data_IF_681910613680
#
_entry.id   IF_681910613680
#
_cell.length_a   1.000
_cell.length_b   1.000
_cell.length_c   1.000
_cell.angle_alpha   90.00
_cell.angle_beta   90.00
_cell.angle_gamma   90.00
#
_symmetry.space_group_name_H-M   'P 1'
#
loop_
_entity.id
_entity.type
_entity.pdbx_description
1 polymer ?
#
# COMPACT_ATOMS: atom_id res chain seq x y z
N UNK A 1 -22.84 8.54 -23.10
CA UNK A 1 -22.03 8.32 -21.66
C UNK A 1 -20.41 7.48 -22.18
N UNK A 2 -19.30 7.56 -22.03
CA UNK A 2 -18.26 7.36 -22.83
C UNK A 2 -17.35 7.22 -20.56
N UNK A 3 -17.15 6.15 -20.72
CA UNK A 3 -16.54 5.89 -19.38
C UNK A 3 -14.71 6.80 -19.08
N UNK A 4 -14.30 7.29 -18.44
CA UNK A 4 -13.07 7.44 -19.04
C UNK A 4 -12.21 6.58 -18.93
N UNK A 5 -11.37 5.80 -19.33
CA UNK A 5 -10.66 4.81 -19.24
C UNK A 5 -8.83 5.20 -18.13
N UNK A 6 -8.85 4.13 -17.62
CA UNK A 6 -7.65 4.11 -16.35
C UNK A 6 -6.68 4.79 -16.83
N UNK A 7 -5.29 5.37 -16.89
CA UNK A 7 -4.38 5.77 -17.25
C UNK A 7 -3.29 5.03 -16.48
N UNK A 8 -2.45 3.95 -17.46
CA UNK A 8 -1.56 3.05 -16.69
C UNK A 8 -0.31 4.16 -16.12
N UNK A 9 -0.05 3.55 -14.86
CA UNK A 9 1.80 4.32 -14.78
C UNK A 9 2.24 4.38 -15.44
N UNK A 10 3.48 5.51 -15.41
CA UNK A 10 4.71 5.26 -16.03
C UNK A 10 5.90 4.03 -16.26
N UNK A 11 5.85 3.41 -17.11
CA UNK A 11 6.94 2.80 -16.57
C UNK A 11 8.22 3.33 -16.89
N UNK A 12 9.46 3.32 -15.48
CA UNK A 12 10.48 3.70 -15.29
C UNK A 12 11.03 3.08 -15.65
N UNK A 13 11.68 3.57 -17.63
CA UNK A 13 12.88 2.74 -17.75
C UNK A 13 14.18 2.59 -17.82
N UNK A 14 14.60 1.77 -17.29
CA UNK A 14 15.99 1.73 -16.65
C UNK A 14 17.18 1.32 -17.70
N UNK A 15 17.87 2.46 -18.13
CA UNK A 15 18.54 2.48 -19.54
C UNK A 15 19.78 1.68 -18.88
N UNK A 16 20.14 0.48 -19.31
CA UNK A 16 21.46 -0.64 -18.78
C UNK A 16 22.04 0.63 -19.46
N UNK A 17 23.09 1.32 -18.42
CA UNK A 17 24.55 1.88 -19.07
C UNK A 17 25.43 1.61 -19.72
N UNK A 18 25.79 1.31 -20.94
CA UNK A 18 26.40 0.53 -21.35
C UNK A 18 28.12 1.01 -20.96
N UNK A 19 28.77 -0.10 -20.32
CA UNK A 19 29.97 0.03 -19.72
C UNK A 19 31.04 0.29 -21.06
N UNK A 20 31.77 1.55 -20.46
CA UNK A 20 32.74 2.23 -21.83
C UNK A 20 33.80 1.04 -21.98
N UNK A 21 34.65 0.68 -23.00
CA UNK A 21 35.76 -0.42 -22.94
C UNK A 21 36.88 -0.10 -22.02
N UNK A 22 37.35 -0.76 -21.17
CA UNK A 22 38.32 -0.79 -19.89
C UNK A 22 39.91 -0.33 -19.99
N UNK A 23 40.33 0.00 -21.82
CA UNK A 23 41.43 0.19 -21.87
C UNK A 23 41.08 1.62 -22.17
N UNK A 24 42.08 2.34 -21.38
CA UNK A 24 41.94 4.01 -20.87
C UNK A 24 43.63 4.56 -22.33
N UNK A 25 44.31 3.58 -23.02
CA UNK A 25 45.26 3.58 -24.00
C UNK A 25 44.73 3.71 -25.26
N UNK A 26 43.46 3.18 -25.59
CA UNK A 26 42.71 2.74 -27.21
C UNK A 26 42.47 3.75 -27.62
N UNK A 27 42.75 5.20 -27.44
CA UNK A 27 42.03 6.35 -27.90
C UNK A 27 43.24 7.57 -27.89
N UNK A 28 44.15 7.41 -27.49
CA UNK A 28 45.64 8.39 -27.21
C UNK A 28 46.39 8.64 -28.75
N UNK A 29 46.74 9.39 -29.14
CA UNK A 29 47.62 9.46 -30.26
C UNK A 29 48.78 9.05 -29.60
N UNK A 30 49.92 8.85 -30.55
CA UNK A 30 51.06 8.11 -30.18
C UNK A 30 52.12 8.93 -29.91
N UNK A 31 51.89 10.55 -29.81
CA UNK A 31 52.80 11.65 -28.73
C UNK A 31 51.90 11.28 -27.47
N UNK A 32 51.11 11.56 -27.34
CA UNK A 32 50.29 11.12 -26.12
C UNK A 32 50.59 9.55 -25.38
N UNK A 33 51.28 8.52 -25.76
CA UNK A 33 51.20 7.17 -25.88
C UNK A 33 52.87 6.96 -25.06
N UNK A 34 53.64 7.68 -25.74
CA UNK A 34 55.11 7.87 -25.12
C UNK A 34 54.84 8.66 -23.94
N UNK A 35 54.42 9.39 -22.94
CA UNK A 35 54.63 9.90 -22.33
C UNK A 35 54.00 8.78 -21.22
N UNK A 36 53.53 7.89 -21.37
CA UNK A 36 53.02 6.65 -20.49
C UNK A 36 54.12 5.24 -20.72
N UNK A 37 54.82 5.59 -21.43
CA UNK A 37 55.92 4.56 -21.98
C UNK A 37 57.15 4.58 -20.92
N UNK A 38 57.21 3.06 -20.01
CA UNK A 38 58.17 3.21 -19.23
C UNK A 38 59.63 3.59 -19.29
N UNK A 39 59.82 5.14 -18.95
CA UNK A 39 61.08 5.29 -18.88
C UNK A 39 62.12 4.73 -18.14
N UNK A 40 63.49 3.76 -19.16
CA UNK A 40 64.24 3.04 -18.56
C UNK A 40 64.94 3.30 -17.66
N UNK A 41 65.45 2.90 -16.31
CA UNK A 41 65.88 3.61 -15.11
C UNK A 41 67.29 3.86 -14.96
N UNK A 42 67.52 5.14 -15.06
CA UNK A 42 69.13 5.79 -15.14
C UNK A 42 69.74 4.98 -14.13
N UNK A 43 70.87 4.04 -14.99
CA UNK A 43 71.83 3.62 -13.80
C UNK A 43 71.40 2.24 -12.87
N UNK A 44 71.92 1.33 -13.37
CA UNK A 44 71.58 0.37 -11.83
C UNK A 44 72.78 0.14 -10.55
N UNK A 45 72.16 -0.72 -9.77
CA UNK A 45 72.80 -1.18 -8.64
C UNK A 45 72.35 -0.56 -7.24
N UNK A 46 70.97 -0.37 -6.71
CA UNK A 46 71.54 -1.38 -4.82
C UNK A 46 69.71 -1.72 -4.68
N UNK A 47 69.46 -3.32 -5.10
CA UNK A 47 69.34 -4.02 -3.43
C UNK A 47 68.30 -4.02 -3.24
N UNK A 48 67.40 -4.77 -3.07
CA UNK A 48 66.77 -5.66 -1.93
C UNK A 48 65.53 -5.04 -1.28
N UNK A 49 65.17 -3.74 -1.20
CA UNK A 49 64.12 -2.90 -0.11
C UNK A 49 62.88 -2.32 -1.49
N UNK A 50 62.86 -2.79 -3.00
CA UNK A 50 62.00 -2.54 -3.72
C UNK A 50 60.50 -4.17 -3.44
N UNK A 51 60.96 -5.00 -2.89
CA UNK A 51 60.09 -6.25 -2.29
C UNK A 51 59.17 -5.74 -1.47
N UNK A 52 58.87 -4.10 -0.88
CA UNK A 52 57.98 -3.69 -0.54
C UNK A 52 56.65 -3.81 -1.29
N UNK A 53 55.79 -4.29 -0.83
CA UNK A 53 54.06 -3.93 -1.47
C UNK A 53 54.18 -2.47 -1.63
N UNK A 54 53.21 -2.24 -2.21
CA UNK A 54 52.80 -0.39 -2.34
C UNK A 54 52.59 -0.04 -1.09
N UNK A 55 53.49 1.13 -1.22
CA UNK A 55 53.00 1.61 0.76
C UNK A 55 51.39 1.34 1.03
N UNK A 56 51.69 0.35 1.74
CA UNK A 56 49.81 -0.52 1.94
C UNK A 56 49.72 0.00 3.33
N UNK A 57 49.02 1.79 2.94
CA UNK A 57 47.66 2.09 4.01
C UNK A 57 48.17 2.02 5.17
N UNK A 58 49.11 1.96 6.07
CA UNK A 58 49.45 1.95 6.81
C UNK A 58 48.66 2.66 8.08
N UNK A 59 47.70 2.03 9.29
CA UNK A 59 46.44 2.27 9.98
C UNK A 59 47.06 3.81 10.63
N UNK A 60 48.45 3.43 10.99
CA UNK A 60 49.26 4.48 12.00
C UNK A 60 49.15 6.25 11.14
N UNK A 61 48.70 5.75 9.85
CA UNK A 61 48.91 7.19 9.04
C UNK A 61 48.16 7.78 9.02
N UNK A 62 46.88 7.54 9.30
CA UNK A 62 45.65 8.02 9.61
C UNK A 62 45.22 8.79 10.77
N UNK A 63 44.86 9.95 11.11
CA UNK A 63 43.76 10.67 12.21
C UNK A 63 42.98 9.20 12.55
N UNK A 64 42.79 9.05 14.00
CA UNK A 64 42.03 8.01 14.35
C UNK A 64 40.45 8.46 13.99
N UNK A 65 40.46 6.78 13.73
CA UNK A 65 38.66 6.84 13.42
C UNK A 65 38.59 6.77 11.88
N UNK A 66 39.61 7.01 10.81
CA UNK A 66 39.78 6.55 9.77
C UNK A 66 40.20 5.49 9.32
N UNK A 67 39.02 4.71 8.80
CA UNK A 67 40.08 3.38 7.76
C UNK A 67 39.93 3.13 6.46
N UNK A 68 40.70 2.55 6.04
CA UNK A 68 40.45 2.15 4.25
C UNK A 68 39.13 1.51 4.45
N UNK A 69 38.69 1.86 3.56
CA UNK A 69 37.43 1.03 2.86
C UNK A 69 37.30 0.56 1.55
N UNK A 70 36.45 -0.73 1.46
CA UNK A 70 36.97 -1.72 0.79
C UNK A 70 37.06 -1.32 -0.87
N UNK A 71 36.68 0.00 -1.26
CA UNK A 71 37.32 0.76 -2.85
C UNK A 71 38.33 1.30 -2.29
N UNK A 72 39.88 1.16 -1.59
CA UNK A 72 40.62 2.25 -0.78
C UNK A 72 40.64 4.03 -0.91
N UNK A 73 39.23 3.67 0.01
CA UNK A 73 38.48 5.44 0.38
C UNK A 73 38.65 5.67 1.68
N UNK A 74 39.19 6.27 2.53
CA UNK A 74 38.88 6.59 3.45
C UNK A 74 37.48 7.10 3.69
N UNK A 75 37.28 6.22 4.91
CA UNK A 75 35.99 6.67 5.91
C UNK A 75 36.28 6.61 7.25
N UNK A 76 35.10 7.39 7.50
CA UNK A 76 35.05 7.96 9.33
C UNK A 76 34.67 6.68 9.83
N UNK A 77 35.03 5.75 10.64
CA UNK A 77 34.15 4.76 11.22
C UNK A 77 33.16 5.19 12.21
N UNK A 78 33.19 6.33 13.07
CA UNK A 78 32.18 7.01 14.09
C UNK A 78 31.40 7.32 13.34
N UNK A 79 31.37 7.96 11.84
CA UNK A 79 30.14 8.15 11.25
C UNK A 79 29.49 6.84 10.75
N UNK A 80 29.91 6.51 10.25
CA UNK A 80 29.21 4.97 9.54
C UNK A 80 28.74 4.19 10.71
N UNK A 81 29.12 4.16 11.81
CA UNK A 81 28.74 3.33 12.78
C UNK A 81 27.35 3.87 13.57
N UNK A 82 27.30 5.32 13.34
CA UNK A 82 26.49 6.15 14.10
C UNK A 82 25.53 6.25 13.02
N UNK A 83 25.80 6.07 11.83
CA UNK A 83 24.81 5.83 10.38
C UNK A 83 24.09 4.70 10.69
N UNK A 84 24.57 3.53 10.95
CA UNK A 84 23.89 2.51 11.43
C UNK A 84 23.15 2.50 12.61
N UNK A 85 23.60 3.39 13.34
CA UNK A 85 22.99 3.14 14.89
C UNK A 85 21.33 3.49 14.38
N UNK A 86 21.74 4.64 14.10
CA UNK A 86 20.42 5.81 13.40
C UNK A 86 19.44 5.10 12.86
N UNK A 87 19.97 3.58 11.51
CA UNK A 87 19.27 3.17 10.86
C UNK A 87 18.28 2.09 12.05
N UNK A 88 19.09 1.44 12.61
CA UNK A 88 18.84 0.31 13.44
C UNK A 88 18.23 1.05 14.20
N UNK A 89 17.73 2.23 14.68
CA UNK A 89 16.57 2.74 15.68
C UNK A 89 15.49 3.21 14.94
N UNK A 90 15.71 3.54 13.96
CA UNK A 90 14.63 4.11 12.98
C UNK A 90 13.56 3.06 12.56
N UNK A 91 14.65 2.07 12.14
CA UNK A 91 13.96 0.67 11.89
C UNK A 91 12.82 0.22 13.07
N UNK A 92 13.31 0.49 14.08
CA UNK A 92 12.79 -0.70 15.19
C UNK A 92 11.55 0.36 15.84
N UNK A 93 11.74 2.09 15.56
CA UNK A 93 10.82 2.67 15.81
C UNK A 93 9.42 2.39 14.75
N UNK A 94 9.82 2.14 13.80
CA UNK A 94 8.87 1.85 12.28
C UNK A 94 8.20 0.39 13.16
N UNK A 95 8.87 -0.44 13.38
CA UNK A 95 8.31 -1.82 13.67
C UNK A 95 7.56 -1.66 14.55
N UNK A 96 7.79 -0.79 15.92
CA UNK A 96 6.73 -0.61 16.78
C UNK A 96 5.27 -0.32 16.46
N UNK A 97 5.42 1.30 15.45
CA UNK A 97 4.27 2.03 14.70
C UNK A 97 3.76 0.87 14.08
N UNK A 98 4.32 -0.08 13.13
CA UNK A 98 3.59 -0.82 12.55
C UNK A 98 3.25 -2.15 13.59
N UNK A 99 3.08 -2.24 14.64
CA UNK A 99 2.97 -3.45 15.38
C UNK A 99 1.49 -2.63 15.77
N UNK A 100 1.88 -0.87 16.27
CA UNK A 100 -0.05 -0.54 16.58
C UNK A 100 -0.73 -0.25 15.30
N UNK A 101 -0.61 -0.31 14.16
CA UNK A 101 -1.50 -0.06 13.25
C UNK A 101 -2.09 -1.42 13.13
N UNK A 102 -1.27 -2.48 13.38
CA UNK A 102 -2.07 -3.77 12.68
C UNK A 102 -2.87 -4.02 13.85
N UNK A 103 -2.49 -4.07 15.22
CA UNK A 103 -3.32 -4.01 16.13
C UNK A 103 -4.81 -3.19 16.03
N UNK A 104 -4.66 -2.21 15.45
CA UNK A 104 -5.31 -1.33 15.63
C UNK A 104 -6.48 -1.30 14.05
N UNK A 105 -5.73 -2.27 13.38
CA UNK A 105 -6.45 -2.75 11.89
C UNK A 105 -7.46 -4.38 12.45
N UNK A 106 -7.00 -4.82 13.48
CA UNK A 106 -7.60 -6.07 13.73
C UNK A 106 -8.29 -5.54 15.20
N UNK A 107 -8.94 -4.60 15.59
CA UNK A 107 -9.77 -4.21 15.73
C UNK A 107 -10.65 -3.95 15.38
N UNK A 108 -10.94 -2.63 14.51
CA UNK A 108 -11.68 -2.52 13.47
C UNK A 108 -12.10 -3.55 12.56
N UNK A 109 -11.12 -4.29 12.08
CA UNK A 109 -11.97 -5.65 11.59
C UNK A 109 -12.85 -6.54 12.27
N UNK A 110 -12.16 -7.12 13.74
CA UNK A 110 -13.47 -7.40 14.81
C UNK A 110 -15.05 -6.14 14.88
N UNK A 111 -14.64 -5.25 14.94
CA UNK A 111 -15.81 -4.40 14.84
C UNK A 111 -16.98 -4.45 13.82
N UNK A 112 -16.31 -4.36 12.22
CA UNK A 112 -16.43 -4.13 11.18
C UNK A 112 -17.41 -5.83 11.10
N UNK A 113 -16.89 -6.50 11.54
CA UNK A 113 -17.59 -8.00 11.45
C UNK A 113 -18.75 -8.28 12.50
N UNK A 114 -19.07 -7.35 13.62
CA UNK A 114 -20.19 -7.47 14.54
C UNK A 114 -21.10 -6.39 13.84
N UNK A 115 -20.81 -5.18 13.48
CA UNK A 115 -21.83 -4.39 12.51
C UNK A 115 -22.32 -5.12 11.14
N UNK A 116 -21.67 -6.13 10.72
CA UNK A 116 -22.05 -6.85 9.27
C UNK A 116 -23.33 -7.68 9.80
N UNK A 117 -23.35 -8.47 11.08
CA UNK A 117 -23.75 -9.56 11.42
C UNK A 117 -25.30 -8.79 12.34
N UNK A 118 -25.19 -7.41 12.74
CA UNK A 118 -26.47 -6.86 13.01
C UNK A 118 -27.05 -6.23 12.06
N UNK A 119 -26.47 -5.97 10.89
CA UNK A 119 -27.09 -5.16 9.60
C UNK A 119 -27.81 -6.67 9.43
N UNK A 120 -27.37 -7.86 9.11
CA UNK A 120 -28.01 -8.92 8.47
C UNK A 120 -29.22 -9.24 9.55
N UNK A 121 -28.97 -9.36 10.93
CA UNK A 121 -30.45 -9.82 11.77
C UNK A 121 -31.26 -8.37 11.90
N UNK A 122 -31.00 -7.36 11.94
CA UNK A 122 -31.67 -6.33 11.19
C UNK A 122 -32.65 -5.78 10.71
N UNK A 123 -31.98 -6.81 9.04
CA UNK A 123 -32.55 -6.82 7.28
C UNK A 123 -34.00 -7.91 7.96
N UNK A 124 -33.26 -8.89 8.51
CA UNK A 124 -34.33 -10.15 8.79
C UNK A 124 -35.50 -9.93 9.69
N UNK A 125 -35.20 -9.40 10.85
CA UNK A 125 -36.16 -8.90 11.87
C UNK A 125 -37.21 -8.16 10.63
N UNK A 126 -36.45 -6.70 10.29
CA UNK A 126 -37.74 -6.09 8.87
C UNK A 126 -38.37 -6.74 7.99
N UNK A 127 -37.81 -7.60 7.64
CA UNK A 127 -38.61 -8.72 6.84
C UNK A 127 -39.71 -9.62 7.38
N UNK A 128 -39.64 -9.96 8.54
CA UNK A 128 -40.33 -10.71 9.34
C UNK A 128 -41.58 -9.98 9.64
N UNK A 129 -41.55 -8.35 10.15
CA UNK A 129 -42.23 -7.81 10.50
C UNK A 129 -43.01 -7.03 8.98
N UNK A 130 -42.57 -6.59 8.28
CA UNK A 130 -43.24 -6.68 6.94
C UNK A 130 -44.38 -7.64 6.42
N UNK A 131 -43.62 -8.90 6.60
CA UNK A 131 -44.74 -10.09 6.26
C UNK A 131 -45.74 -10.07 7.22
N UNK A 132 -45.41 -9.70 8.46
CA UNK A 132 -46.91 -9.53 9.50
C UNK A 132 -47.71 -8.68 9.04
N UNK A 133 -47.12 -7.34 8.76
CA UNK A 133 -47.82 -6.20 8.39
C UNK A 133 -48.83 -6.47 6.99
N UNK A 134 -48.33 -7.06 6.22
CA UNK A 134 -48.90 -7.23 4.85
C UNK A 134 -50.06 -8.03 5.13
N UNK A 135 -49.95 -9.06 5.96
CA UNK A 135 -51.13 -10.16 6.70
C UNK A 135 -51.94 -9.48 7.58
N UNK A 136 -51.50 -8.51 8.16
CA UNK A 136 -52.75 -7.79 9.17
C UNK A 136 -53.05 -6.62 8.14
N UNK A 137 -52.60 -5.82 7.00
CA UNK A 137 -52.81 -4.81 6.24
C UNK A 137 -54.04 -5.86 4.92
N UNK A 138 -53.87 -7.20 4.76
CA UNK A 138 -54.75 -7.99 4.23
C UNK A 138 -56.37 -8.14 4.95
N UNK A 139 -55.72 -8.48 6.41
CA UNK A 139 -57.05 -8.77 7.08
C UNK A 139 -58.15 -7.65 7.08
N UNK A 140 -57.44 -6.60 7.74
CA UNK A 140 -58.22 -5.22 7.82
C UNK A 140 -58.84 -4.74 6.73
N UNK A 141 -58.35 -5.00 5.22
CA UNK A 141 -58.92 -4.79 3.60
C UNK A 141 -59.94 -5.81 3.40
N UNK A 142 -60.15 -6.76 3.81
CA UNK A 142 -60.66 -7.73 3.73
C UNK A 142 -62.06 -7.34 5.06
N UNK A 143 -62.02 -7.14 6.56
CA UNK A 143 -62.73 -6.57 7.25
C UNK A 143 -63.96 -5.28 6.76
N UNK A 144 -62.94 -4.40 6.13
CA UNK A 144 -63.02 -2.83 5.19
C UNK A 144 -63.97 -3.46 4.19
N UNK A 145 -64.07 -4.06 2.93
CA UNK A 145 -64.43 -4.73 2.36
C UNK A 145 -66.15 -5.73 2.88
N UNK A 146 -66.32 -6.88 4.05
CA UNK A 146 -66.93 -7.15 4.44
C UNK A 146 -68.03 -6.12 5.25
N UNK A 147 -67.92 -4.70 5.85
CA UNK A 147 -68.58 -3.65 6.14
C UNK A 147 -68.80 -2.95 5.14
N UNK A 148 -68.31 -2.78 4.46
CA UNK A 148 -68.76 -1.73 3.19
C UNK A 148 -70.14 -2.70 2.03
N UNK A 149 -69.64 -4.01 2.29
CA UNK A 149 -70.90 -4.77 1.88
C UNK A 149 -72.12 -4.79 2.45
N UNK A 150 -72.13 -4.71 3.86
CA UNK A 150 -72.59 -4.98 4.84
C UNK A 150 -73.97 -4.00 5.01
N UNK A 151 -72.89 -2.63 5.28
CA UNK A 151 -74.28 -1.36 4.53
C UNK A 151 -74.62 -1.46 3.57
N UNK A 152 -74.80 -1.51 2.70
CA UNK A 152 -74.89 -1.82 0.95
C UNK A 152 -75.89 -2.76 1.36
N UNK A 153 -76.13 -3.48 1.98
CA UNK A 153 -77.55 -4.69 2.26
C UNK A 153 -78.60 -4.12 3.48
N UNK A 154 -78.09 -3.45 4.15
CA UNK A 154 -78.94 -1.90 5.28
C UNK A 154 -79.51 -1.09 4.12
N UNK A 155 -79.18 -0.71 3.35
CA UNK A 155 -79.49 0.32 2.59
C UNK A 155 -80.67 0.38 1.06
N UNK A 156 -80.62 -1.19 0.89
CA UNK A 156 -81.22 -2.22 0.01
C UNK A 156 -82.29 -2.87 0.65
N UNK A 157 -82.38 -3.15 2.20
CA UNK A 157 -83.85 -3.45 2.85
C UNK A 157 -84.78 -3.03 3.40
N UNK A 158 -84.86 -1.69 3.24
CA UNK A 158 -85.74 -0.59 3.84
C UNK A 158 -87.00 -0.10 2.84
N UNK A 159 -87.37 -0.35 1.69
CA UNK A 159 -88.11 -0.71 0.62
C UNK A 159 -89.28 -1.16 1.14
N UNK A 160 -90.08 -0.63 2.21
CA UNK A 160 -91.24 -0.73 2.73
C UNK A 160 -92.33 -0.61 0.97
N UNK A 161 -92.60 -1.42 1.00
CA UNK A 161 -93.76 -1.33 -0.41
C UNK A 161 -95.04 0.01 0.40
N UNK A 162 -95.02 0.32 -0.53
CA UNK A 162 -96.44 1.79 0.22
C UNK A 162 -97.61 1.07 0.29
N UNK A 163 -98.41 1.24 0.74
CA UNK A 163 -99.64 0.78 0.98
C UNK A 163 -100.31 1.13 0.24
N UNK A 164 -101.23 -0.07 -0.44
CA UNK A 164 -101.85 -0.69 -1.59
C UNK A 164 -103.02 0.71 -1.53
N UNK A 165 -103.47 1.33 -2.53
CA UNK A 165 -104.58 2.97 -2.29
C UNK A 165 -105.46 1.92 -3.08
N UNK A 166 -106.55 1.62 -2.16
CA UNK A 166 -107.52 0.90 -2.87
C UNK A 166 -108.22 2.07 -3.47
N UNK A 167 -109.12 1.97 -5.21
CA UNK A 167 -110.15 1.91 -5.18
C UNK A 167 -111.04 1.37 -6.85
#
# INVERSE_FOLDING_TARGET
MEEPSMADPPRIFWKSRRRPSSDPMANLSEKRKALFEPLEPINGKRSADMLLPPPDFEPTSYPKGWLVGKKRKLVNVDVVESMRRIAILEMNRKDREIGGLNEQLEEDSRVLELLQKQLTDERRKRSEIEKENSMLQEQVSMLMSMLDENEAFDEEGEEVPPPDSID
#
